data_IF_938523619788
#
_entry.id   IF_938523619788
#
_cell.length_a   1.000
_cell.length_b   1.000
_cell.length_c   1.000
_cell.angle_alpha   90.00
_cell.angle_beta   90.00
_cell.angle_gamma   90.00
#
_symmetry.space_group_name_H-M   'P 1'
#
loop_
_entity.id
_entity.type
_entity.pdbx_description
1 polymer ?
#
# COMPACT_ATOMS: atom_id res chain seq x y z
N UNK A 1 10.42 16.13 8.79
CA UNK A 1 9.05 15.50 7.91
C UNK A 1 9.26 16.27 7.04
N UNK A 2 9.67 15.75 5.87
CA UNK A 2 9.65 16.83 4.16
C UNK A 2 7.98 15.89 3.51
N UNK A 3 7.42 16.63 2.64
CA UNK A 3 6.28 16.12 1.70
C UNK A 3 6.76 16.95 1.00
N UNK A 4 6.41 16.02 -0.15
CA UNK A 4 6.58 16.45 -1.62
C UNK A 4 5.50 16.24 -2.48
N UNK A 5 4.43 16.90 -3.06
CA UNK A 5 3.46 16.81 -3.52
C UNK A 5 3.63 16.20 -5.14
N UNK A 6 3.25 14.89 -5.66
CA UNK A 6 3.20 14.33 -6.37
C UNK A 6 2.48 14.76 -7.65
N UNK A 7 1.04 15.37 -7.03
CA UNK A 7 0.53 16.12 -8.09
C UNK A 7 0.22 17.17 -7.62
N UNK A 8 -1.31 17.46 -7.95
CA UNK A 8 -1.72 18.57 -8.16
C UNK A 8 -3.49 18.63 -7.29
N UNK A 9 -4.07 16.61 -7.44
CA UNK A 9 -5.22 16.35 -7.01
C UNK A 9 -5.09 15.30 -5.64
N UNK A 10 -4.11 14.85 -5.53
CA UNK A 10 -3.51 13.44 -5.00
C UNK A 10 -2.14 12.86 -5.07
N UNK A 11 -1.80 12.62 -3.95
CA UNK A 11 -0.19 11.65 -4.16
C UNK A 11 0.37 12.59 -3.61
N UNK A 12 1.60 12.08 -2.61
CA UNK A 12 2.77 12.66 -2.10
C UNK A 12 3.66 11.71 -1.42
N UNK A 13 4.75 12.28 -1.32
CA UNK A 13 5.86 11.37 -1.20
C UNK A 13 6.30 11.86 0.60
N UNK A 14 6.31 11.41 1.17
CA UNK A 14 6.85 11.56 2.52
C UNK A 14 8.27 10.72 2.96
N UNK A 15 8.93 12.22 3.42
CA UNK A 15 10.55 11.69 4.45
C UNK A 15 10.61 12.16 5.40
N UNK A 16 11.15 11.19 6.07
CA UNK A 16 11.55 11.59 7.54
C UNK A 16 10.41 10.74 8.71
N UNK A 17 9.82 10.32 8.20
CA UNK A 17 8.92 9.14 9.11
C UNK A 17 9.17 7.71 8.62
N UNK A 18 9.81 6.77 9.74
CA UNK A 18 9.85 5.34 9.90
C UNK A 18 8.71 4.65 10.06
N UNK A 19 8.29 3.78 8.80
CA UNK A 19 7.18 3.02 9.06
C UNK A 19 7.33 2.00 10.59
N UNK A 20 8.75 1.65 11.03
CA UNK A 20 8.83 0.24 11.84
C UNK A 20 8.04 1.26 13.40
N UNK A 21 8.39 2.39 13.23
CA UNK A 21 7.58 3.03 14.20
C UNK A 21 5.92 2.89 14.66
N UNK A 22 5.39 2.05 15.46
CA UNK A 22 3.94 1.75 15.73
C UNK A 22 3.69 2.67 16.59
N UNK A 23 4.30 3.65 16.90
CA UNK A 23 3.65 4.57 18.12
C UNK A 23 2.30 5.23 17.62
N UNK A 24 1.40 5.51 18.62
CA UNK A 24 0.14 6.34 18.38
C UNK A 24 0.47 8.11 17.79
N UNK A 25 1.88 8.50 17.67
CA UNK A 25 1.53 9.28 17.06
C UNK A 25 2.08 9.43 16.13
N UNK A 26 3.55 8.76 15.73
CA UNK A 26 3.73 8.37 14.07
C UNK A 26 2.54 7.59 13.68
N UNK A 27 1.74 6.67 13.68
CA UNK A 27 0.81 6.22 13.32
C UNK A 27 -0.17 7.86 13.19
N UNK A 28 -0.75 8.42 13.70
CA UNK A 28 -1.59 9.49 13.87
C UNK A 28 -0.93 10.16 12.19
N UNK A 29 0.08 10.90 12.41
CA UNK A 29 0.77 11.48 11.14
C UNK A 29 0.54 10.78 10.21
N UNK A 30 0.77 9.49 10.42
CA UNK A 30 0.73 9.01 8.64
C UNK A 30 -0.61 8.63 8.48
N UNK A 31 -1.83 8.63 8.56
CA UNK A 31 -3.34 8.09 8.82
C UNK A 31 -4.01 9.92 8.21
N UNK A 32 -3.30 11.00 9.09
CA UNK A 32 -3.57 12.38 8.74
C UNK A 32 -2.91 12.57 7.33
N UNK A 33 -2.18 12.34 6.79
CA UNK A 33 -1.32 12.59 5.81
C UNK A 33 -2.08 11.70 4.78
N UNK A 34 -2.34 10.43 4.83
CA UNK A 34 -2.89 9.51 4.01
C UNK A 34 -4.64 10.10 3.59
N UNK A 35 -5.20 10.75 4.53
CA UNK A 35 -6.79 11.18 4.07
C UNK A 35 -6.15 13.02 3.34
N UNK A 36 -5.58 13.50 3.89
CA UNK A 36 -5.17 14.59 3.16
C UNK A 36 -4.98 14.29 1.24
N UNK A 37 -3.90 13.44 1.21
CA UNK A 37 -3.32 13.10 0.05
C UNK A 37 -3.93 12.06 -0.55
N UNK A 38 -4.87 11.52 0.07
CA UNK A 38 -5.20 9.99 -0.65
C UNK A 38 -4.11 8.89 -0.87
N UNK A 39 -3.20 9.24 -1.60
CA UNK A 39 -2.28 8.14 -1.72
C UNK A 39 -0.94 8.69 -1.32
N UNK A 40 -0.11 7.84 -0.69
CA UNK A 40 1.19 8.36 -0.04
C UNK A 40 2.04 7.36 -0.08
N UNK A 41 3.51 7.51 -0.16
CA UNK A 41 4.76 6.93 -0.71
C UNK A 41 5.46 7.26 0.47
N UNK A 42 6.56 6.23 0.71
CA UNK A 42 7.81 6.19 1.71
C UNK A 42 8.50 5.58 0.87
N UNK A 43 9.87 5.97 0.63
CA UNK A 43 10.96 5.24 0.43
C UNK A 43 11.87 4.88 1.14
N UNK A 44 12.38 3.76 0.60
CA UNK A 44 13.84 3.50 1.75
C UNK A 44 13.13 2.71 2.93
N UNK A 45 11.62 2.07 3.23
CA UNK A 45 11.53 1.66 4.02
C UNK A 45 12.06 0.13 3.72
N UNK A 46 12.55 -0.52 4.91
CA UNK A 46 13.07 -1.70 4.63
C UNK A 46 12.09 -2.93 6.47
N UNK A 47 10.71 -2.46 5.54
CA UNK A 47 10.21 -3.27 6.71
C UNK A 47 9.81 -4.44 6.51
N UNK A 48 9.65 -5.25 7.57
CA UNK A 48 9.50 -6.85 7.60
C UNK A 48 7.67 -7.18 7.52
N UNK A 49 7.53 -8.26 7.00
CA UNK A 49 6.11 -8.35 6.78
C UNK A 49 5.43 -8.40 8.17
N UNK A 50 5.88 -8.97 9.51
CA UNK A 50 5.49 -8.18 10.99
C UNK A 50 5.38 -7.11 11.30
N UNK A 51 6.45 -6.27 10.56
CA UNK A 51 6.08 -4.99 10.58
C UNK A 51 4.96 -3.78 9.68
N UNK A 52 4.98 -4.74 8.30
CA UNK A 52 3.60 -4.27 7.48
C UNK A 52 2.55 -5.13 8.22
N UNK A 53 2.45 -6.02 8.38
CA UNK A 53 0.68 -6.13 9.34
C UNK A 53 0.71 -5.46 10.89
N UNK A 54 2.13 -5.04 11.78
CA UNK A 54 1.91 -4.39 12.69
C UNK A 54 1.45 -2.79 12.07
N UNK A 55 1.70 -2.33 11.30
CA UNK A 55 1.48 -0.99 10.43
C UNK A 55 -0.29 -1.02 10.05
N UNK A 56 -0.31 -2.08 9.76
CA UNK A 56 -1.93 -2.80 9.02
C UNK A 56 -3.04 -2.17 10.22
N UNK A 57 -2.44 -3.01 11.15
CA UNK A 57 -3.63 -3.50 12.28
C UNK A 57 -3.96 -1.65 12.56
N UNK A 58 -3.51 -0.64 12.77
CA UNK A 58 -4.01 0.21 13.00
C UNK A 58 -4.84 1.34 12.30
N UNK A 59 -5.06 0.66 11.14
CA UNK A 59 -6.21 1.49 10.34
C UNK A 59 -7.46 0.30 10.65
N UNK A 60 -7.11 -0.76 11.20
CA UNK A 60 -8.45 -1.42 11.57
C UNK A 60 -8.27 -3.15 11.49
N UNK A 61 -9.26 -4.11 11.66
CA UNK A 61 -8.82 -5.24 11.32
C UNK A 61 -8.29 -6.00 9.88
N UNK A 62 -7.40 -6.21 10.11
CA UNK A 62 -6.42 -6.75 8.85
C UNK A 62 -7.91 -8.27 8.25
N UNK A 63 -7.70 -7.90 6.95
CA UNK A 63 -8.41 -8.28 6.18
C UNK A 63 -7.21 -9.28 4.74
N UNK A 64 -7.98 -10.67 5.15
CA UNK A 64 -7.64 -11.80 3.65
C UNK A 64 -8.42 -11.35 2.38
N UNK A 65 -7.60 -11.23 1.78
CA UNK A 65 -8.22 -11.34 0.29
C UNK A 65 -9.06 -12.67 -0.19
N UNK A 66 -10.40 -12.25 -0.99
CA UNK A 66 -11.32 -13.30 -0.74
C UNK A 66 -10.98 -14.65 -1.91
N UNK A 67 -9.87 -14.06 -3.27
CA UNK A 67 -9.86 -14.81 -4.28
C UNK A 67 -8.82 -15.46 -4.48
N UNK A 68 -7.59 -14.53 -3.45
CA UNK A 68 -6.21 -14.77 -3.75
C UNK A 68 -5.74 -15.01 -2.75
N UNK A 69 -4.64 -16.45 -2.78
CA UNK A 69 -4.53 -16.73 -1.41
C UNK A 69 -3.43 -16.36 -0.65
N UNK A 70 -3.61 -15.71 0.46
CA UNK A 70 -2.06 -14.86 0.81
C UNK A 70 -1.14 -15.64 1.38
N UNK A 71 0.33 -15.37 1.76
CA UNK A 71 1.48 -15.94 2.29
C UNK A 71 1.12 -17.01 2.97
N UNK A 72 2.25 -18.42 2.83
CA UNK A 72 1.63 -19.33 3.65
C UNK A 72 1.74 -18.82 5.83
N UNK A 73 2.50 -18.59 5.65
CA UNK A 73 2.34 -17.98 7.25
C UNK A 73 2.34 -16.16 7.81
N UNK A 74 1.33 -15.81 6.36
CA UNK A 74 1.43 -14.05 6.80
C UNK A 74 -0.43 -14.20 5.24
N UNK A 75 -1.36 -15.25 5.88
CA UNK A 75 -2.74 -14.94 5.04
C UNK A 75 -2.95 -13.74 4.61
N UNK A 76 -2.85 -12.57 5.59
CA UNK A 76 -3.69 -11.21 4.89
C UNK A 76 -2.34 -10.28 4.04
N UNK A 77 -1.05 -11.41 3.74
CA UNK A 77 -0.41 -10.33 2.57
C UNK A 77 -0.47 -11.13 1.42
N UNK A 78 -0.94 -10.20 0.37
CA UNK A 78 -0.67 -11.19 -1.01
C UNK A 78 0.23 -10.95 -1.66
N UNK A 79 0.95 -12.17 -2.53
CA UNK A 79 2.27 -11.70 -3.33
C UNK A 79 1.89 -11.85 -4.68
N UNK A 80 1.85 -10.14 -4.79
CA UNK A 80 1.55 -10.14 -6.39
C UNK A 80 3.15 -10.67 -7.44
N UNK A 81 3.22 -11.16 -8.21
CA UNK A 81 4.60 -11.84 -9.29
C UNK A 81 4.09 -11.54 -10.43
N UNK A 82 4.54 -10.56 -11.62
CA UNK A 82 4.63 -10.41 -12.83
C UNK A 82 5.87 -11.21 -13.22
N UNK A 83 5.73 -12.21 -14.42
CA UNK A 83 6.93 -12.74 -14.84
C UNK A 83 7.08 -12.07 -16.51
N UNK A 84 8.45 -12.10 -16.51
CA UNK A 84 8.44 -11.43 -18.21
C UNK A 84 7.43 -11.57 -19.11
N UNK A 85 6.91 -12.82 -19.39
CA UNK A 85 6.84 -13.20 -20.73
C UNK A 85 4.87 -13.37 -20.38
N UNK A 86 4.55 -12.93 -19.38
CA UNK A 86 3.30 -13.05 -18.83
C UNK A 86 1.81 -11.70 -19.53
N UNK A 87 1.38 -12.79 -20.27
CA UNK A 87 0.23 -11.81 -20.98
C UNK A 87 -0.68 -11.20 -20.30
N UNK A 88 -1.02 -12.07 -18.94
CA UNK A 88 -2.36 -11.33 -18.30
C UNK A 88 -1.44 -10.31 -17.04
N UNK A 89 -2.38 -9.31 -16.56
CA UNK A 89 -1.68 -8.93 -15.70
C UNK A 89 -2.63 -8.20 -14.84
N UNK A 90 -2.39 -8.79 -13.54
CA UNK A 90 -3.24 -8.45 -12.83
C UNK A 90 -3.33 -7.20 -12.52
N UNK A 91 -4.67 -5.85 -12.29
CA UNK A 91 -4.68 -4.91 -11.96
C UNK A 91 -4.40 -3.86 -13.31
N UNK A 92 -4.87 -4.10 -14.68
CA UNK A 92 -3.94 -3.60 -15.72
C UNK A 92 -5.54 -2.76 -15.71
N UNK A 93 -6.51 -2.52 -15.63
CA UNK A 93 -7.42 -2.14 -15.61
C UNK A 93 -8.02 -1.08 -14.22
N UNK A 94 -8.36 0.19 -14.31
CA UNK A 94 -8.99 1.38 -13.65
C UNK A 94 -10.05 0.39 -12.16
N UNK A 95 -9.61 0.48 -11.61
CA UNK A 95 -10.81 -0.47 -10.30
C UNK A 95 -10.30 0.69 -9.19
N UNK A 96 -11.36 -0.24 -8.41
CA UNK A 96 -11.15 0.20 -6.73
C UNK A 96 -11.12 -1.44 -6.10
N UNK A 97 -10.19 -0.97 -5.33
CA UNK A 97 -9.83 -2.50 -4.38
C UNK A 97 -10.92 -2.79 -3.71
N UNK A 98 -11.27 -4.05 -3.85
CA UNK A 98 -12.31 -4.79 -2.36
C UNK A 98 -13.71 -4.03 -2.39
N UNK A 99 -14.19 -2.59 -3.00
CA UNK A 99 -15.27 -1.91 -3.16
C UNK A 99 -16.21 -2.88 -3.17
N UNK A 100 -16.40 -3.85 -3.47
CA UNK A 100 -17.59 -4.85 -3.89
C UNK A 100 -17.57 -5.75 -2.36
N UNK A 101 -16.65 -5.55 -1.37
CA UNK A 101 -17.67 -5.98 0.13
C UNK A 101 -18.60 -4.97 0.44
N UNK A 102 -19.37 -5.21 1.44
CA UNK A 102 -20.59 -4.39 2.48
C UNK A 102 -19.78 -3.35 3.35
N UNK A 103 -18.44 -3.63 3.64
CA UNK A 103 -17.47 -2.72 4.01
C UNK A 103 -16.57 -3.02 3.71
N UNK A 104 -16.00 -1.97 2.27
CA UNK A 104 -14.96 -1.63 2.37
C UNK A 104 -13.67 -1.55 2.63
N UNK A 105 -12.51 -2.24 2.29
CA UNK A 105 -11.48 -2.20 2.84
C UNK A 105 -10.62 -0.38 3.06
N UNK A 106 -10.61 -0.27 4.18
CA UNK A 106 -9.94 1.37 4.42
C UNK A 106 -8.96 1.66 3.80
N UNK A 107 -7.59 1.00 3.63
CA UNK A 107 -6.64 1.24 2.87
C UNK A 107 -5.85 -0.01 2.69
N UNK A 108 -5.13 0.11 1.84
CA UNK A 108 -4.05 -0.81 1.20
C UNK A 108 -2.90 -0.37 1.84
N UNK A 109 -1.80 -1.21 1.76
CA UNK A 109 -0.32 -0.94 2.01
C UNK A 109 0.30 -1.79 0.49
N UNK A 110 1.22 -1.46 0.25
CA UNK A 110 1.67 -2.02 -0.86
C UNK A 110 3.30 -1.62 -0.67
N UNK A 111 3.83 -2.85 -0.56
CA UNK A 111 5.33 -3.16 -0.60
C UNK A 111 5.79 -3.62 -1.62
N UNK A 112 6.49 -2.28 -2.53
CA UNK A 112 7.33 -3.25 -3.42
C UNK A 112 8.81 -4.06 -2.91
N UNK A 113 9.17 -5.22 -3.84
CA UNK A 113 10.56 -5.77 -3.67
C UNK A 113 11.13 -5.65 -4.60
N UNK A 114 10.71 -6.02 -5.63
CA UNK A 114 11.43 -5.92 -7.30
C UNK A 114 10.56 -5.32 -8.22
N UNK A 115 11.31 -3.85 -8.69
CA UNK A 115 10.64 -3.72 -9.66
C UNK A 115 11.60 -3.09 -11.34
N UNK A 116 11.00 -2.87 -12.20
CA UNK A 116 11.60 -2.99 -13.05
C UNK A 116 11.97 -1.76 -13.45
N UNK A 117 13.29 -1.10 -14.13
CA UNK A 117 13.85 0.00 -14.22
C UNK A 117 13.41 0.69 -14.61
N UNK A 118 12.12 0.22 -15.64
CA UNK A 118 11.75 1.47 -16.66
C UNK A 118 10.09 0.76 -16.56
N UNK A 119 9.07 1.43 -16.84
CA UNK A 119 7.34 0.88 -16.82
C UNK A 119 7.39 0.08 -15.91
N UNK A 120 5.73 -0.67 -15.70
CA UNK A 120 4.95 -1.01 -14.42
C UNK A 120 4.41 0.07 -13.76
N UNK A 121 4.32 0.99 -14.35
CA UNK A 121 4.07 2.11 -13.01
C UNK A 121 2.69 1.66 -12.75
N UNK A 122 2.06 2.15 -11.77
CA UNK A 122 1.16 2.23 -11.23
C UNK A 122 -0.05 3.89 -10.48
N UNK A 123 -0.86 3.74 -11.43
CA UNK A 123 -1.38 5.16 -11.81
C UNK A 123 -2.70 5.36 -10.75
N UNK A 124 -3.18 6.25 -10.20
CA UNK A 124 -4.04 6.17 -9.24
C UNK A 124 -4.74 7.92 -9.60
N UNK A 125 -5.95 7.74 -9.65
CA UNK A 125 -6.99 9.12 -10.27
C UNK A 125 -7.86 9.09 -8.77
N UNK A 126 -8.71 10.00 -8.65
CA UNK A 126 -10.02 10.49 -7.27
C UNK A 126 -10.88 10.79 -8.32
#
# INVERSE_FOLDING_TARGET
>A
MEIKLLSGALGAEIKGLDLKDTSEENFKKINDLLLEHKVIFFRNQNITPEEQLALGKHFGPLEKHVYVKGRENYPEIVRIIKKPNEKNQWGENWHSDVSYNAKPTKAVILKSIKIPPVGGDTCFSN
#
